data_IF_224088137157
#
_entry.id   IF_224088137157
#
_cell.length_a   1.000
_cell.length_b   1.000
_cell.length_c   1.000
_cell.angle_alpha   90.00
_cell.angle_beta   90.00
_cell.angle_gamma   90.00
#
_symmetry.space_group_name_H-M   'P 1'
#
loop_
_entity.id
_entity.type
_entity.pdbx_description
1 polymer ?
#
# COMPACT_ATOMS: atom_id res chain seq x y z
N UNK A 1 5.64 -6.01 -18.11
CA UNK A 1 6.04 -5.53 -16.63
C UNK A 1 4.80 -5.57 -15.83
N UNK A 2 4.20 -4.72 -15.89
CA UNK A 2 2.49 -4.61 -15.12
C UNK A 2 1.76 -5.55 -15.24
N UNK A 3 1.13 -6.64 -14.27
CA UNK A 3 0.27 -7.49 -14.86
C UNK A 3 -1.02 -7.00 -14.15
N UNK A 4 -1.36 -6.40 -12.59
CA UNK A 4 -2.56 -6.14 -12.38
C UNK A 4 -2.02 -5.14 -10.83
N UNK A 5 -2.92 -4.48 -10.63
CA UNK A 5 -3.26 -3.93 -9.10
C UNK A 5 -3.08 -4.99 -8.19
N UNK A 6 -2.18 -5.07 -7.67
CA UNK A 6 -1.98 -6.14 -6.22
C UNK A 6 -2.56 -5.90 -5.47
N UNK A 7 -3.00 -4.70 -4.75
CA UNK A 7 -3.68 -4.45 -3.42
C UNK A 7 -3.26 -2.64 -3.27
N UNK A 8 -4.41 -1.85 -2.79
CA UNK A 8 -4.59 -0.50 -2.20
C UNK A 8 -4.36 -0.39 -0.62
N UNK A 9 -3.78 0.53 -0.56
CA UNK A 9 -3.48 0.88 0.99
C UNK A 9 -4.44 2.24 1.35
N UNK A 10 -5.42 2.13 2.04
CA UNK A 10 -6.35 3.48 2.58
C UNK A 10 -5.31 3.95 4.17
N UNK A 11 -5.02 5.27 4.17
CA UNK A 11 -4.66 5.63 4.98
C UNK A 11 -6.35 5.62 6.09
N UNK A 12 -6.04 5.44 7.31
CA UNK A 12 -7.25 5.47 8.32
C UNK A 12 -6.81 6.38 9.60
N UNK A 13 -7.44 6.84 10.24
CA UNK A 13 -7.26 7.20 11.48
C UNK A 13 -7.86 6.00 12.91
N UNK A 14 -8.60 5.37 12.61
CA UNK A 14 -8.99 4.50 13.21
C UNK A 14 -9.20 3.27 13.07
N UNK A 15 -8.48 2.58 13.20
CA UNK A 15 -8.84 1.02 12.07
C UNK A 15 -9.60 0.27 12.71
N UNK A 16 -10.05 0.42 13.64
CA UNK A 16 -11.28 -0.69 14.27
C UNK A 16 -12.89 -0.10 13.90
N UNK A 17 -12.73 1.35 13.84
CA UNK A 17 -13.80 2.07 13.02
C UNK A 17 -14.30 1.87 12.01
N UNK A 18 -12.75 2.20 10.95
CA UNK A 18 -13.04 1.73 9.92
C UNK A 18 -12.97 0.32 9.29
N UNK A 19 -12.92 -0.64 9.44
CA UNK A 19 -13.34 -1.89 9.37
C UNK A 19 -14.70 -1.53 9.83
N UNK A 20 -15.07 -1.49 10.55
CA UNK A 20 -16.75 -1.44 10.98
C UNK A 20 -17.42 -0.83 9.84
N UNK A 21 -16.93 0.24 9.25
CA UNK A 21 -17.56 0.67 8.34
C UNK A 21 -17.63 0.06 7.03
N UNK A 22 -16.25 -0.35 6.63
CA UNK A 22 -16.06 -1.47 5.18
C UNK A 22 -16.80 -2.31 5.19
N UNK A 23 -17.29 -3.17 6.81
CA UNK A 23 -18.15 -4.52 6.87
C UNK A 23 -19.45 -3.97 6.70
N UNK A 24 -19.83 -3.05 7.32
CA UNK A 24 -21.27 -2.91 7.42
C UNK A 24 -21.76 -1.91 6.08
N UNK A 25 -20.88 -1.06 5.55
CA UNK A 25 -21.21 -0.24 4.71
C UNK A 25 -20.57 -0.65 2.79
N UNK A 26 -19.86 -1.20 2.96
CA UNK A 26 -19.41 -1.91 1.82
C UNK A 26 -19.78 -3.02 1.86
N UNK A 27 -19.92 -4.11 2.62
CA UNK A 27 -20.07 -5.42 2.71
C UNK A 27 -18.99 -6.25 2.58
N UNK A 28 -17.78 -5.71 2.51
CA UNK A 28 -16.34 -6.52 2.37
C UNK A 28 -16.24 -7.32 4.08
N UNK A 29 -15.42 -8.33 4.25
CA UNK A 29 -14.81 -9.27 5.60
C UNK A 29 -13.12 -9.29 5.31
N UNK A 30 -12.98 -8.86 6.81
CA UNK A 30 -11.45 -9.02 7.11
C UNK A 30 -11.01 -10.33 7.07
N UNK A 31 -9.78 -10.70 6.23
CA UNK A 31 -8.86 -11.97 6.50
C UNK A 31 -8.03 -12.07 7.05
N UNK A 32 -7.40 -10.87 7.65
CA UNK A 32 -6.45 -10.99 8.95
C UNK A 32 -6.50 -9.43 9.14
N UNK A 33 -6.09 -9.50 10.22
CA UNK A 33 -5.75 -8.25 11.38
C UNK A 33 -7.32 -7.85 11.90
N UNK A 34 -7.44 -6.40 12.65
CA UNK A 34 -6.32 -5.54 12.74
C UNK A 34 -5.22 -6.32 13.51
N UNK A 35 -3.66 -5.75 13.23
CA UNK A 35 -2.40 -6.52 13.58
C UNK A 35 -1.39 -5.31 13.52
N UNK A 36 -0.79 -5.03 14.50
CA UNK A 36 0.25 -4.53 14.20
C UNK A 36 1.71 -4.68 13.72
N UNK A 37 2.55 -4.08 13.12
CA UNK A 37 3.48 -4.00 11.91
C UNK A 37 4.54 -3.25 12.43
N UNK A 38 4.98 -3.16 13.54
CA UNK A 38 6.23 -2.15 14.29
C UNK A 38 7.19 -1.52 13.36
N UNK A 39 7.75 -3.20 12.57
CA UNK A 39 8.93 -2.40 11.44
C UNK A 39 8.47 -1.42 9.83
N UNK A 40 7.16 -1.41 10.17
CA UNK A 40 6.45 -0.54 9.14
C UNK A 40 5.53 0.70 9.59
N UNK A 41 5.72 0.68 11.36
CA UNK A 41 5.47 1.93 11.26
C UNK A 41 3.34 2.04 11.75
N UNK A 42 3.28 1.03 11.62
CA UNK A 42 1.66 0.72 11.47
C UNK A 42 0.67 -0.21 11.72
N UNK A 43 -0.62 -0.40 11.94
CA UNK A 43 -1.47 -1.40 12.24
C UNK A 43 -2.14 -1.73 11.12
N UNK A 44 -2.63 -2.49 11.28
CA UNK A 44 -2.93 -2.85 9.41
C UNK A 44 -4.63 -3.85 9.44
N UNK A 45 -5.17 -4.33 8.64
CA UNK A 45 -5.95 -5.55 8.40
C UNK A 45 -6.28 -5.51 7.28
N UNK A 46 -6.67 -6.45 6.41
CA UNK A 46 -6.37 -7.00 5.24
C UNK A 46 -8.14 -7.36 4.84
N UNK A 47 -8.64 -6.82 3.32
CA UNK A 47 -10.04 -7.32 3.15
C UNK A 47 -9.87 -7.73 2.09
N UNK A 48 -10.16 -8.96 1.41
CA UNK A 48 -9.69 -9.48 0.60
C UNK A 48 -10.75 -8.81 -0.76
N UNK A 49 -10.43 -8.95 -2.16
CA UNK A 49 -11.13 -8.72 -3.09
C UNK A 49 -10.97 -9.98 -4.17
N UNK A 50 -12.18 -11.06 -4.10
CA UNK A 50 -12.15 -12.08 -5.10
C UNK A 50 -11.17 -13.02 -4.01
N UNK A 51 -10.43 -13.74 -5.31
CA UNK A 51 -9.80 -15.11 -4.67
C UNK A 51 -8.63 -15.35 -5.35
N UNK A 52 -7.92 -14.31 -5.58
CA UNK A 52 -7.02 -14.22 -6.87
C UNK A 52 -5.59 -12.98 -5.94
N UNK A 53 -5.91 -13.06 -4.63
CA UNK A 53 -4.70 -13.09 -3.69
C UNK A 53 -4.65 -10.90 -3.56
N UNK A 54 -5.65 -10.56 -4.50
CA UNK A 54 -6.21 -8.75 -4.43
C UNK A 54 -6.44 -8.46 -3.09
N UNK A 55 -6.20 -7.36 -2.88
CA UNK A 55 -6.98 -7.18 -1.26
C UNK A 55 -6.82 -5.16 -1.32
N UNK A 56 -7.78 -4.94 -0.18
CA UNK A 56 -8.00 -3.44 0.17
C UNK A 56 -7.01 -3.75 1.62
N UNK A 57 -6.02 -3.03 2.02
CA UNK A 57 -5.13 -2.96 3.22
C UNK A 57 -5.46 -1.53 3.90
N UNK A 58 -5.85 -1.85 4.71
CA UNK A 58 -6.43 -0.97 5.88
C UNK A 58 -5.50 -0.20 6.88
N UNK A 59 -4.27 0.49 7.09
CA UNK A 59 -3.60 1.30 7.83
C UNK A 59 -3.70 2.06 8.65
N UNK A 60 -3.23 1.98 9.52
CA UNK A 60 -3.14 2.98 10.72
C UNK A 60 -1.82 3.08 11.28
N UNK A 61 -1.51 4.62 11.50
CA UNK A 61 0.00 4.71 11.77
C UNK A 61 0.03 4.00 13.43
N UNK A 62 0.85 3.82 13.97
CA UNK A 62 1.46 3.53 15.23
C UNK A 62 2.12 4.86 15.89
N UNK A 63 2.37 5.81 14.81
CA UNK A 63 2.90 6.89 15.65
C UNK A 63 3.51 8.14 14.81
N UNK A 64 3.34 9.71 15.40
CA UNK A 64 3.53 10.32 13.90
C UNK A 64 4.40 10.49 12.96
N UNK A 65 5.94 9.70 13.27
CA UNK A 65 7.67 9.40 12.81
C UNK A 65 7.16 8.44 11.62
N UNK A 66 6.18 7.79 11.22
CA UNK A 66 5.80 6.73 10.09
C UNK A 66 5.79 7.56 9.31
N UNK A 67 6.41 6.85 7.71
CA UNK A 67 5.67 7.85 6.43
C UNK A 67 3.98 7.91 6.43
N UNK A 68 3.40 6.65 7.02
CA UNK A 68 2.15 6.79 6.54
C UNK A 68 1.51 8.20 7.68
N UNK A 69 1.85 7.51 8.84
CA UNK A 69 1.86 8.94 10.02
C UNK A 69 1.92 10.49 9.46
N UNK A 70 3.08 10.71 8.91
CA UNK A 70 3.25 12.26 8.12
C UNK A 70 2.00 12.27 7.00
N UNK A 71 1.91 11.25 6.58
CA UNK A 71 1.10 11.76 5.03
C UNK A 71 -0.52 11.47 5.54
N UNK A 72 -0.76 10.75 6.53
CA UNK A 72 -2.18 11.32 6.96
C UNK A 72 -2.08 12.47 7.82
N UNK A 73 -1.39 12.94 8.58
CA UNK A 73 -1.20 14.31 9.31
C UNK A 73 -1.39 15.47 8.15
N UNK A 74 -0.10 15.29 7.08
CA UNK A 74 -0.63 16.13 5.70
C UNK A 74 -1.71 16.09 4.72
N UNK A 75 -1.97 15.13 4.31
CA UNK A 75 -2.91 14.98 3.40
C UNK A 75 -4.81 14.35 3.99
N UNK A 76 -4.93 14.04 5.03
CA UNK A 76 -5.79 13.17 5.85
C UNK A 76 -5.93 12.12 5.02
N UNK A 77 -7.45 11.06 5.61
CA UNK A 77 -7.66 9.89 5.05
C UNK A 77 -7.93 9.52 3.95
N UNK A 78 -7.31 8.66 2.87
CA UNK A 78 -7.33 8.35 1.27
C UNK A 78 -6.62 7.18 0.89
N UNK A 79 -6.63 7.27 -0.48
CA UNK A 79 -5.13 6.30 -0.80
C UNK A 79 -4.04 6.74 -0.62
N UNK A 80 -3.24 5.35 0.05
CA UNK A 80 -1.73 5.66 0.48
C UNK A 80 -0.97 5.37 -0.30
N UNK A 81 -1.18 4.24 -1.35
CA UNK A 81 -0.42 4.00 -2.71
C UNK A 81 -1.19 2.81 -3.20
N UNK A 82 -0.85 2.41 -4.32
CA UNK A 82 -1.36 1.61 -5.00
C UNK A 82 -0.10 0.21 -5.67
N UNK A 83 -0.23 -0.89 -5.01
CA UNK A 83 0.74 -1.67 -5.02
C UNK A 83 0.17 -2.33 -6.51
N UNK A 84 1.63 -2.51 -7.56
CA UNK A 84 1.53 -3.37 -8.75
C UNK A 84 2.13 -4.64 -8.99
N UNK A 85 1.58 -5.34 -9.15
CA UNK A 85 2.48 -6.84 -9.48
C UNK A 85 3.32 -7.00 -10.97
N UNK A 86 4.32 -7.19 -10.77
CA UNK A 86 5.50 -7.67 -11.37
C UNK A 86 6.46 -9.34 -11.37
N UNK A 87 6.08 -9.47 -12.53
CA UNK A 87 6.99 -11.02 -12.71
C UNK A 87 8.13 -11.07 -12.22
N UNK A 88 9.24 -10.15 -12.50
CA UNK A 88 10.56 -9.98 -11.71
C UNK A 88 11.09 -8.75 -11.19
N UNK A 89 11.02 -8.12 -9.94
CA UNK A 89 11.47 -7.42 -9.65
C UNK A 89 12.69 -6.72 -10.03
N UNK A 90 14.29 -7.60 -9.77
CA UNK A 90 15.46 -6.90 -10.46
C UNK A 90 15.06 -6.65 -12.00
N UNK A 91 14.31 -6.55 -12.93
CA UNK A 91 14.39 -6.79 -13.87
C UNK A 91 13.31 -5.47 -14.31
N UNK A 92 12.39 -5.46 -13.23
CA UNK A 92 11.56 -4.08 -13.45
C UNK A 92 12.14 -2.72 -12.72
N UNK A 93 13.11 -2.93 -11.86
CA UNK A 93 14.28 -2.12 -11.46
C UNK A 93 15.03 -1.46 -12.25
N UNK A 94 15.80 -2.29 -13.23
CA UNK A 94 16.53 -2.19 -14.38
C UNK A 94 15.73 -1.66 -15.38
N UNK A 95 14.78 -1.72 -15.75
CA UNK A 95 14.29 -0.88 -16.85
C UNK A 95 13.54 0.24 -16.54
N UNK A 96 13.30 0.38 -15.36
CA UNK A 96 12.36 1.84 -14.78
C UNK A 96 13.63 2.65 -14.90
N UNK A 97 15.25 2.04 -14.50
CA UNK A 97 16.47 3.16 -14.26
C UNK A 97 16.88 3.16 -15.62
N UNK A 98 16.82 2.49 -16.66
CA UNK A 98 16.81 2.75 -17.78
C UNK A 98 16.38 3.92 -18.57
N UNK A 99 15.08 4.14 -17.97
CA UNK A 99 14.09 4.95 -18.39
C UNK A 99 13.95 6.43 -17.59
N UNK A 100 15.21 5.86 -16.63
CA UNK A 100 15.37 7.46 -16.21
C UNK A 100 14.04 8.24 -14.99
N UNK A 101 13.60 6.85 -14.31
CA UNK A 101 12.24 6.87 -13.29
C UNK A 101 13.07 6.63 -12.12
N UNK A 102 12.79 7.91 -11.67
CA UNK A 102 13.18 7.85 -9.61
C UNK A 102 12.53 6.66 -9.00
N UNK A 103 13.36 6.19 -8.79
CA UNK A 103 12.57 4.96 -7.61
C UNK A 103 13.13 5.56 -6.14
N UNK A 104 12.20 4.70 -5.01
CA UNK A 104 12.76 4.68 -3.86
C UNK A 104 12.41 3.38 -3.39
N UNK A 105 13.71 2.95 -2.58
CA UNK A 105 14.12 1.69 -2.28
C UNK A 105 14.52 1.52 -0.77
N UNK A 106 13.91 1.19 -0.19
CA UNK A 106 13.84 0.93 1.39
C UNK A 106 13.23 -0.54 2.09
N UNK A 107 15.11 -0.88 2.49
CA UNK A 107 15.01 -2.66 2.49
C UNK A 107 14.62 -3.26 1.11
N UNK A 108 13.59 -4.35 1.75
CA UNK A 108 13.41 -5.07 -0.04
C UNK A 108 11.88 -4.18 -0.22
N UNK A 109 11.19 -3.05 0.18
CA UNK A 109 10.20 -2.21 -0.85
C UNK A 109 10.87 -1.29 -1.66
N UNK A 110 10.26 -1.36 -3.10
CA UNK A 110 10.31 -0.73 -4.26
C UNK A 110 9.36 0.30 -4.72
N UNK A 111 9.56 1.82 -4.30
CA UNK A 111 8.76 2.08 -4.99
C UNK A 111 9.22 2.64 -5.93
N UNK A 112 8.22 3.57 -6.88
CA UNK A 112 8.26 4.74 -8.14
C UNK A 112 7.74 5.64 -7.23
N UNK A 113 8.94 6.88 -7.14
CA UNK A 113 8.55 8.30 -6.98
C UNK A 113 7.30 9.19 -7.25
N UNK A 114 6.75 9.49 -6.78
CA UNK A 114 5.18 10.25 -6.99
C UNK A 114 5.30 11.45 -7.94
N UNK A 115 6.79 12.13 -8.02
CA UNK A 115 7.01 13.03 -8.84
C UNK A 115 7.14 12.27 -10.33
N UNK A 116 7.27 11.21 -10.59
CA UNK A 116 7.08 10.16 -11.85
C UNK A 116 5.98 10.40 -12.44
N UNK A 117 4.83 10.40 -11.28
CA UNK A 117 3.12 9.71 -11.39
C UNK A 117 2.14 10.89 -11.24
N UNK A 118 2.35 11.88 -11.10
CA UNK A 118 1.53 13.16 -10.62
C UNK A 118 1.24 12.76 -9.61
N UNK A 119 1.84 12.21 -8.79
CA UNK A 119 1.38 12.49 -7.13
C UNK A 119 0.87 11.07 -6.35
N UNK A 120 0.89 10.19 -7.38
CA UNK A 120 0.09 8.74 -7.04
C UNK A 120 1.70 8.08 -6.37
N UNK A 121 1.42 7.38 -5.07
CA UNK A 121 2.87 6.46 -4.68
C UNK A 121 2.45 5.12 -5.52
N UNK A 122 3.26 4.39 -6.01
CA UNK A 122 3.32 3.27 -7.10
C UNK A 122 4.52 2.47 -6.03
N UNK A 123 3.89 1.25 -5.51
CA UNK A 123 4.66 0.21 -5.06
C UNK A 123 4.62 -1.18 -6.06
N UNK A 124 5.76 -1.23 -5.71
CA UNK A 124 6.13 -2.77 -6.86
C UNK A 124 6.40 -4.29 -5.63
N UNK A 125 5.03 -5.27 -6.50
CA UNK A 125 4.93 -6.13 -5.74
C UNK A 125 5.64 -7.38 -6.52
N UNK A 126 6.78 -8.01 -6.24
CA UNK A 126 6.75 -9.64 -7.06
C UNK A 126 5.68 -10.48 -6.77
N UNK A 127 5.02 -10.95 -7.70
CA UNK A 127 4.20 -12.04 -7.75
C UNK A 127 4.46 -12.69 -9.40
N UNK A 128 4.32 -13.93 -9.26
CA UNK A 128 4.95 -14.97 -10.27
C UNK A 128 3.67 -15.94 -10.36
#
# INVERSE_FOLDING_TARGET
>A
MYNWIDHIVVRVKDLDQSLEDYESKMGMTVSEGPEAQPHLGLRRAILPLGDAGRFIELAEPLGENSAIGRALERFGEGVHLVAMAVDDMQQAITELKQKGTQLIEMGSQVFIHPRETHGVLYQLIERK
#
